data_IF_689282474313
#
_entry.id   IF_689282474313
#
_cell.length_a   1.000
_cell.length_b   1.000
_cell.length_c   1.000
_cell.angle_alpha   90.00
_cell.angle_beta   90.00
_cell.angle_gamma   90.00
#
_symmetry.space_group_name_H-M   'P 1'
#
loop_
_entity.id
_entity.type
_entity.pdbx_description
1 polymer ?
#
# COMPACT_ATOMS: atom_id res chain seq x y z
N UNK A 1 42.32 -41.57 -34.12
CA UNK A 1 41.31 -40.55 -33.08
C UNK A 1 39.87 -39.76 -34.70
N UNK A 2 38.81 -40.86 -34.27
CA UNK A 2 37.76 -40.19 -35.13
C UNK A 2 37.06 -38.93 -34.85
N UNK A 3 37.20 -38.03 -35.43
CA UNK A 3 36.14 -36.72 -35.56
C UNK A 3 34.50 -37.28 -35.93
N UNK A 4 33.58 -37.11 -34.44
CA UNK A 4 32.47 -37.08 -34.93
C UNK A 4 31.65 -35.51 -35.12
N UNK A 5 31.20 -35.35 -36.14
CA UNK A 5 30.66 -34.31 -36.62
C UNK A 5 29.27 -34.75 -36.57
N UNK A 6 28.34 -33.97 -35.47
CA UNK A 6 27.29 -33.98 -35.17
C UNK A 6 26.72 -32.45 -35.34
N UNK A 7 25.84 -32.65 -36.39
CA UNK A 7 24.39 -31.16 -36.91
C UNK A 7 23.71 -31.91 -35.83
N UNK A 8 23.00 -30.81 -35.08
CA UNK A 8 22.00 -30.54 -34.31
C UNK A 8 21.04 -28.88 -35.12
N UNK A 9 19.81 -29.38 -35.54
CA UNK A 9 19.16 -28.11 -36.56
C UNK A 9 18.93 -27.37 -35.30
N UNK A 10 18.75 -25.89 -36.47
CA UNK A 10 18.03 -24.76 -35.74
C UNK A 10 17.00 -24.94 -35.56
N UNK A 11 16.46 -25.17 -34.75
CA UNK A 11 14.80 -24.96 -34.02
C UNK A 11 14.40 -23.47 -34.46
N UNK A 12 13.78 -23.56 -35.31
CA UNK A 12 12.88 -21.88 -35.85
C UNK A 12 12.13 -21.67 -34.71
N UNK A 13 12.37 -20.19 -33.92
CA UNK A 13 11.67 -19.24 -33.35
C UNK A 13 10.34 -19.49 -33.85
N UNK A 14 9.42 -19.68 -32.93
CA UNK A 14 8.07 -19.70 -32.94
C UNK A 14 7.64 -17.82 -32.51
N UNK A 15 7.04 -17.33 -33.63
CA UNK A 15 6.72 -15.67 -33.23
C UNK A 15 5.53 -15.64 -32.20
N UNK A 16 5.58 -15.15 -30.98
CA UNK A 16 4.44 -14.94 -29.94
C UNK A 16 3.29 -14.22 -30.99
N UNK A 17 2.76 -14.33 -31.62
CA UNK A 17 1.36 -13.78 -31.87
C UNK A 17 0.20 -14.78 -31.55
N UNK A 18 -0.56 -13.27 -30.84
CA UNK A 18 -2.03 -13.77 -30.42
C UNK A 18 -2.68 -14.99 -29.80
N UNK A 19 -2.51 -14.97 -28.30
CA UNK A 19 -3.46 -14.82 -27.43
C UNK A 19 -4.46 -14.17 -27.14
N UNK A 20 -5.45 -13.86 -28.34
CA UNK A 20 -6.60 -13.31 -28.28
C UNK A 20 -7.67 -14.32 -28.30
N UNK A 21 -8.20 -14.10 -27.60
CA UNK A 21 -9.87 -15.46 -27.74
C UNK A 21 -10.48 -16.21 -26.82
N UNK A 22 -10.01 -16.04 -25.58
CA UNK A 22 -11.30 -16.22 -24.61
C UNK A 22 -11.35 -14.95 -24.30
N UNK A 23 -12.68 -14.60 -23.63
CA UNK A 23 -13.15 -13.28 -22.86
C UNK A 23 -12.48 -13.96 -21.21
N UNK A 24 -12.71 -13.07 -20.28
CA UNK A 24 -12.75 -13.95 -18.66
C UNK A 24 -14.43 -14.70 -18.76
N UNK A 25 -14.14 -15.66 -17.41
CA UNK A 25 -15.42 -16.27 -17.56
C UNK A 25 -16.15 -15.08 -16.97
N UNK A 26 -17.47 -14.77 -17.08
CA UNK A 26 -18.03 -13.81 -16.63
C UNK A 26 -19.26 -14.70 -16.07
N UNK A 27 -18.90 -14.53 -14.87
CA UNK A 27 -19.94 -15.24 -13.79
C UNK A 27 -21.29 -14.83 -14.18
N UNK A 28 -22.50 -15.45 -14.52
CA UNK A 28 -23.51 -15.02 -14.81
C UNK A 28 -24.29 -15.03 -13.36
N UNK A 29 -23.65 -15.25 -12.23
CA UNK A 29 -24.31 -15.00 -10.73
C UNK A 29 -22.76 -14.12 -10.12
N UNK A 30 -23.07 -12.90 -9.49
CA UNK A 30 -21.72 -13.15 -9.07
C UNK A 30 -21.38 -13.74 -8.12
N UNK A 31 -20.14 -13.76 -6.94
CA UNK A 31 -20.18 -15.13 -6.16
C UNK A 31 -19.56 -14.20 -5.02
N UNK A 32 -20.00 -14.45 -4.11
CA UNK A 32 -19.43 -13.56 -2.34
C UNK A 32 -17.95 -14.06 -2.44
N UNK A 33 -17.07 -13.29 -1.71
CA UNK A 33 -16.08 -13.68 -1.62
C UNK A 33 -15.55 -12.45 0.11
N UNK A 34 -14.42 -13.00 0.57
CA UNK A 34 -13.89 -12.78 1.44
C UNK A 34 -12.82 -11.10 1.54
N UNK A 35 -12.82 -10.61 0.39
CA UNK A 35 -12.22 -9.49 -0.35
C UNK A 35 -10.57 -10.03 -0.37
N UNK A 36 -10.62 -10.65 -0.45
CA UNK A 36 -9.13 -11.76 -0.38
C UNK A 36 -8.00 -11.38 0.30
N UNK A 37 -8.24 -11.48 1.52
CA UNK A 37 -7.15 -11.64 2.75
C UNK A 37 -6.37 -12.40 2.41
N UNK A 38 -4.53 -11.45 2.48
CA UNK A 38 -3.44 -12.52 2.23
C UNK A 38 -3.13 -13.42 1.25
N UNK A 39 -3.84 -13.91 0.41
CA UNK A 39 -3.57 -14.03 -1.40
C UNK A 39 -3.41 -13.45 -1.76
N UNK A 40 -4.59 -12.25 -2.06
CA UNK A 40 -5.09 -11.46 -3.33
C UNK A 40 -4.12 -9.85 -2.96
N UNK A 41 -3.27 -9.35 -4.40
CA UNK A 41 -3.34 -8.05 -4.19
C UNK A 41 -4.38 -7.14 -5.61
N UNK A 42 -4.46 -5.99 -4.74
CA UNK A 42 -5.28 -5.44 -5.77
C UNK A 42 -4.28 -4.91 -7.07
N UNK A 43 -4.79 -4.78 -8.44
CA UNK A 43 -4.24 -4.20 -9.35
C UNK A 43 -4.26 -3.02 -10.17
N UNK A 44 -5.67 -3.55 -10.07
CA UNK A 44 -6.76 -1.76 -10.31
C UNK A 44 -7.64 -1.05 -9.31
N UNK A 45 -7.96 -0.56 -9.53
CA UNK A 45 -9.42 0.13 -9.08
C UNK A 45 -9.94 1.15 -9.77
N UNK A 46 -11.34 0.81 -9.76
CA UNK A 46 -11.90 2.09 -10.43
C UNK A 46 -13.64 1.75 -9.81
N UNK A 47 -14.00 3.38 -8.59
CA UNK A 47 -14.87 3.41 -7.83
C UNK A 47 -14.90 2.77 -6.93
N UNK A 48 -15.63 1.60 -7.00
CA UNK A 48 -15.78 0.09 -6.00
C UNK A 48 -15.31 -0.94 -7.10
N UNK A 49 -15.23 -1.33 -7.82
CA UNK A 49 -14.61 -2.08 -9.11
C UNK A 49 -13.02 -2.06 -8.56
N UNK A 50 -12.30 -3.34 -8.37
CA UNK A 50 -10.93 -4.03 -8.43
C UNK A 50 -11.01 -5.01 -9.41
N UNK A 51 -9.65 -4.95 -9.87
CA UNK A 51 -9.17 -6.07 -10.49
C UNK A 51 -7.90 -6.48 -9.07
N UNK A 52 -8.11 -7.89 -8.77
CA UNK A 52 -6.85 -8.93 -7.94
C UNK A 52 -6.88 -9.81 -8.51
N UNK A 53 -5.31 -9.90 -8.14
CA UNK A 53 -4.12 -10.99 -8.70
C UNK A 53 -3.93 -11.99 -7.24
N UNK A 54 -4.35 -13.09 -7.54
CA UNK A 54 -3.74 -14.07 -6.78
C UNK A 54 -2.26 -14.00 -6.83
N UNK A 55 -1.58 -14.13 -5.64
CA UNK A 55 -0.13 -13.91 -5.65
C UNK A 55 0.45 -15.72 -6.08
N UNK A 56 0.35 -16.43 -5.19
CA UNK A 56 0.54 -17.81 -5.60
C UNK A 56 0.53 -18.60 -7.30
N UNK A 57 -0.67 -17.92 -7.81
CA UNK A 57 -1.33 -18.60 -9.36
C UNK A 57 -0.98 -17.37 -10.48
N UNK A 58 -1.24 -16.05 -9.88
CA UNK A 58 -1.57 -15.20 -11.24
C UNK A 58 -2.68 -14.89 -12.02
N UNK A 59 -3.52 -15.81 -11.24
CA UNK A 59 -5.18 -15.67 -11.94
C UNK A 59 -5.36 -14.40 -11.22
N UNK A 60 -6.11 -13.34 -12.12
CA UNK A 60 -7.00 -12.19 -11.66
C UNK A 60 -8.57 -12.76 -11.60
N UNK A 61 -9.00 -11.81 -10.91
CA UNK A 61 -10.47 -11.75 -10.75
C UNK A 61 -10.50 -10.59 -10.71
N UNK A 62 -12.18 -9.99 -11.34
CA UNK A 62 -12.98 -8.90 -10.99
C UNK A 62 -14.06 -8.88 -10.41
N UNK A 63 -13.92 -7.42 -8.95
CA UNK A 63 -14.49 -7.49 -8.04
C UNK A 63 -15.58 -6.48 -8.18
N UNK A 64 -16.49 -6.53 -7.42
CA UNK A 64 -17.13 -5.10 -7.03
C UNK A 64 -16.77 -4.34 -5.71
N UNK A 65 -17.87 -3.82 -5.18
CA UNK A 65 -17.88 -2.46 -3.53
C UNK A 65 -17.91 -3.29 -2.96
N UNK A 66 -18.98 -4.52 -2.89
CA UNK A 66 -19.39 -5.10 -2.15
C UNK A 66 -18.74 -6.65 -1.89
N UNK A 67 -17.47 -6.65 -2.98
CA UNK A 67 -16.82 -8.26 -3.10
C UNK A 67 -16.78 -9.44 -3.49
N UNK A 68 -18.40 -9.18 -4.26
CA UNK A 68 -18.85 -10.13 -5.44
C UNK A 68 -17.94 -10.12 -6.37
N UNK A 69 -17.43 -11.25 -7.10
CA UNK A 69 -16.78 -11.83 -8.28
C UNK A 69 -17.49 -11.34 -9.41
N UNK A 70 -17.36 -11.12 -10.35
CA UNK A 70 -18.05 -10.83 -11.80
C UNK A 70 -17.53 -11.23 -12.57
N UNK A 71 -16.13 -11.77 -12.30
CA UNK A 71 -15.54 -12.25 -13.51
C UNK A 71 -14.07 -13.06 -12.86
N UNK A 72 -13.24 -13.83 -13.69
CA UNK A 72 -12.12 -14.40 -13.38
C UNK A 72 -10.96 -14.99 -15.01
N UNK A 73 -10.08 -14.76 -14.75
CA UNK A 73 -8.70 -14.87 -15.72
C UNK A 73 -7.47 -14.03 -15.67
N UNK A 74 -6.72 -13.78 -16.84
CA UNK A 74 -5.64 -13.21 -17.25
C UNK A 74 -6.20 -11.21 -16.56
N UNK A 75 -5.23 -10.36 -16.38
CA UNK A 75 -5.88 -9.57 -16.29
C UNK A 75 -6.49 -8.18 -17.34
N UNK A 76 -6.07 -8.71 -18.57
CA UNK A 76 -6.51 -8.25 -19.71
C UNK A 76 -7.62 -8.52 -19.73
N UNK A 77 -7.96 -10.14 -19.68
CA UNK A 77 -9.25 -10.26 -19.35
C UNK A 77 -10.62 -9.68 -18.35
N UNK A 78 -9.72 -10.02 -17.41
CA UNK A 78 -10.59 -8.82 -16.36
C UNK A 78 -10.72 -7.47 -16.17
N UNK A 79 -9.76 -6.85 -16.81
CA UNK A 79 -9.81 -5.08 -17.58
C UNK A 79 -10.88 -5.04 -18.66
N UNK A 80 -10.94 -6.12 -19.68
CA UNK A 80 -12.04 -6.35 -21.01
C UNK A 80 -13.43 -6.17 -20.19
N UNK A 81 -13.72 -7.09 -19.28
CA UNK A 81 -15.13 -7.49 -18.67
C UNK A 81 -15.34 -5.86 -17.79
N UNK A 82 -14.32 -5.43 -17.21
CA UNK A 82 -14.85 -4.11 -16.79
C UNK A 82 -14.58 -3.05 -17.76
N UNK A 83 -13.99 -2.37 -18.55
CA UNK A 83 -14.33 -2.14 -19.73
C UNK A 83 -16.36 -1.93 -20.21
N UNK A 84 -16.63 -3.47 -20.40
CA UNK A 84 -17.87 -3.86 -20.78
C UNK A 84 -18.91 -3.34 -19.39
N UNK A 85 -18.63 -3.86 -18.64
CA UNK A 85 -19.28 -3.05 -16.98
C UNK A 85 -19.39 -1.73 -17.06
N UNK A 86 -18.63 -0.88 -17.40
CA UNK A 86 -18.50 0.58 -17.31
C UNK A 86 -19.81 1.12 -18.81
N UNK A 87 -19.15 0.38 -19.64
CA UNK A 87 -20.54 0.85 -20.68
C UNK A 87 -21.71 0.20 -20.85
N UNK A 88 -22.34 -0.83 -20.28
CA UNK A 88 -23.08 -1.41 -19.54
C UNK A 88 -23.82 -0.41 -18.79
N UNK A 89 -23.67 -0.75 -18.05
CA UNK A 89 -23.94 0.40 -16.22
C UNK A 89 -23.81 1.58 -16.62
N UNK A 90 -23.18 2.50 -17.76
CA UNK A 90 -22.73 3.95 -17.83
C UNK A 90 -21.91 4.36 -16.49
N UNK A 91 -21.21 3.72 -16.19
CA UNK A 91 -20.26 4.33 -14.42
C UNK A 91 -19.78 5.67 -15.18
N UNK A 92 -19.61 6.30 -14.10
CA UNK A 92 -19.09 7.83 -14.61
C UNK A 92 -17.02 7.64 -14.55
N UNK A 93 -16.47 8.20 -15.69
CA UNK A 93 -15.43 8.71 -15.36
C UNK A 93 -14.47 8.51 -13.74
N UNK A 94 -13.67 8.15 -13.53
CA UNK A 94 -13.06 8.62 -12.28
C UNK A 94 -12.87 10.03 -12.45
N UNK A 95 -12.57 10.72 -11.58
CA UNK A 95 -12.26 12.60 -11.40
C UNK A 95 -11.96 13.07 -10.19
N UNK A 96 -11.43 14.28 -9.89
CA UNK A 96 -11.28 14.82 -8.86
C UNK A 96 -10.21 13.91 -7.84
N UNK A 97 -9.92 14.16 -6.66
CA UNK A 97 -9.28 13.81 -5.51
C UNK A 97 -9.13 12.47 -5.02
N UNK A 98 -8.46 11.51 -5.32
CA UNK A 98 -8.48 9.84 -4.71
C UNK A 98 -7.14 10.08 -3.41
N UNK A 99 -7.22 9.83 -2.28
CA UNK A 99 -6.47 8.85 -1.38
C UNK A 99 -6.50 7.76 -1.44
N UNK A 100 -4.94 6.92 -1.62
CA UNK A 100 -4.43 5.91 -1.68
C UNK A 100 -4.18 5.35 -0.40
N UNK A 101 -5.17 4.27 0.55
CA UNK A 101 -4.86 4.40 1.87
C UNK A 101 -4.43 2.71 1.98
N UNK A 102 -3.64 2.07 2.42
CA UNK A 102 -2.30 0.84 2.63
C UNK A 102 -3.25 0.76 4.59
N UNK A 103 -3.36 -0.52 4.35
CA UNK A 103 -3.38 -0.71 6.00
C UNK A 103 -2.12 -1.31 6.77
N UNK A 104 -2.06 -1.93 7.55
CA UNK A 104 -0.62 -2.39 8.11
C UNK A 104 -0.38 -4.29 8.05
N UNK A 105 0.55 -4.79 8.78
CA UNK A 105 1.06 -6.16 8.67
C UNK A 105 0.28 -6.88 9.59
N UNK A 106 0.07 -7.92 8.53
CA UNK A 106 -1.24 -9.02 9.34
C UNK A 106 -2.47 -8.36 9.74
N UNK A 107 -2.95 -7.15 8.86
CA UNK A 107 -4.16 -6.63 8.83
C UNK A 107 -4.85 -6.72 7.52
N UNK A 108 -5.90 -6.35 7.75
CA UNK A 108 -6.91 -5.76 5.94
C UNK A 108 -7.79 -4.65 5.91
N UNK A 109 -7.70 -4.05 4.29
CA UNK A 109 -8.29 -3.10 4.08
C UNK A 109 -9.65 -2.94 4.85
N UNK A 110 -10.73 -3.67 5.55
CA UNK A 110 -11.21 -3.43 6.71
C UNK A 110 -10.82 -2.31 7.63
N UNK A 111 -9.36 -2.70 8.21
CA UNK A 111 -8.87 -1.69 9.51
C UNK A 111 -9.08 -0.36 9.24
N UNK A 112 -9.17 0.15 8.04
CA UNK A 112 -8.91 1.51 7.31
C UNK A 112 -9.82 2.08 7.02
N UNK A 113 -11.16 1.12 7.25
CA UNK A 113 -12.47 1.32 6.05
C UNK A 113 -13.27 2.64 7.28
N UNK A 114 -13.00 2.94 8.70
CA UNK A 114 -13.72 4.20 9.19
C UNK A 114 -12.76 5.49 8.98
N UNK A 115 -11.24 5.48 8.54
CA UNK A 115 -10.88 6.09 8.02
C UNK A 115 -11.20 6.88 6.49
N UNK A 116 -11.11 5.83 6.05
CA UNK A 116 -11.49 6.21 4.08
C UNK A 116 -12.84 6.58 4.39
N UNK A 117 -13.86 6.26 4.75
CA UNK A 117 -15.36 6.68 5.49
C UNK A 117 -15.30 8.13 6.00
N UNK A 118 -14.21 8.64 6.91
CA UNK A 118 -13.98 10.13 7.02
C UNK A 118 -13.69 11.36 6.20
N UNK A 119 -12.49 10.43 5.36
CA UNK A 119 -12.19 11.23 4.15
C UNK A 119 -13.08 11.42 3.19
N UNK A 120 -13.84 10.34 2.73
CA UNK A 120 -14.97 10.25 1.81
C UNK A 120 -16.19 11.54 2.10
N UNK A 121 -16.42 11.43 3.20
CA UNK A 121 -17.83 12.65 3.93
C UNK A 121 -17.33 13.85 4.09
N UNK A 122 -16.23 14.36 4.58
CA UNK A 122 -15.64 14.94 5.77
C UNK A 122 -14.45 15.75 4.16
N UNK A 123 -14.11 15.69 3.35
CA UNK A 123 -13.05 15.74 2.69
C UNK A 123 -13.10 16.39 1.08
N UNK A 124 -14.49 15.30 0.72
CA UNK A 124 -14.61 15.05 -0.49
C UNK A 124 -13.59 14.11 -1.35
N UNK A 125 -12.88 13.29 -0.66
CA UNK A 125 -11.94 12.43 -1.61
C UNK A 125 -12.72 11.39 -1.78
N UNK A 126 -11.98 10.39 -3.31
CA UNK A 126 -12.39 8.93 -3.29
C UNK A 126 -11.03 8.08 -2.67
N UNK A 127 -11.92 7.56 -1.34
CA UNK A 127 -10.46 6.38 -1.24
C UNK A 127 -10.40 5.33 -1.90
N UNK A 128 -9.42 5.27 -2.39
CA UNK A 128 -8.56 3.96 -2.94
C UNK A 128 -8.18 3.22 -1.40
N UNK A 129 -8.94 1.81 -0.74
CA UNK A 129 -8.55 1.14 0.21
C UNK A 129 -8.01 -0.07 -0.08
N UNK A 130 -6.84 -0.03 -0.42
CA UNK A 130 -6.01 -1.27 -1.25
C UNK A 130 -6.02 -2.74 0.12
N UNK A 131 -6.58 -3.15 -0.86
CA UNK A 131 -5.75 -4.84 0.18
C UNK A 131 -4.70 -5.20 -0.71
N UNK A 132 -3.78 -6.20 -0.34
CA UNK A 132 -2.33 -6.41 -0.48
C UNK A 132 -2.08 -7.10 0.97
N UNK A 133 -1.59 -8.73 0.34
CA UNK A 133 -0.98 -9.66 1.17
C UNK A 133 -0.07 -9.52 1.92
N UNK A 134 -0.43 -8.58 2.76
CA UNK A 134 0.81 -8.28 3.54
C UNK A 134 2.15 -8.86 4.42
N UNK A 135 1.82 -10.35 4.51
CA UNK A 135 2.83 -11.35 5.27
C UNK A 135 3.00 -12.16 4.27
N UNK A 136 2.35 -12.76 2.76
CA UNK A 136 2.59 -13.29 1.96
C UNK A 136 3.91 -12.72 0.84
N UNK A 137 4.05 -11.22 0.46
CA UNK A 137 5.29 -10.84 -0.07
C UNK A 137 5.95 -9.64 0.65
N UNK A 138 6.57 -9.45 -0.25
CA UNK A 138 7.88 -8.32 0.37
C UNK A 138 7.59 -6.92 -0.17
N UNK A 139 8.31 -6.00 0.48
CA UNK A 139 8.02 -4.58 0.05
C UNK A 139 7.94 -4.30 -1.63
N UNK A 140 9.01 -4.75 -2.16
CA UNK A 140 8.90 -4.71 -3.49
C UNK A 140 7.85 -5.47 -4.07
N UNK A 141 7.23 -6.19 -4.13
CA UNK A 141 6.29 -6.50 -4.78
C UNK A 141 4.77 -6.02 -4.50
N UNK A 142 4.68 -5.80 -3.11
CA UNK A 142 3.71 -4.59 -2.73
C UNK A 142 3.71 -3.37 -3.44
N UNK A 143 4.94 -2.81 -3.61
CA UNK A 143 5.20 -1.30 -4.50
C UNK A 143 4.72 -1.25 -5.49
N UNK A 144 5.37 -2.86 -6.30
CA UNK A 144 5.09 -3.36 -7.72
C UNK A 144 3.27 -2.74 -7.94
N UNK A 145 3.13 -3.25 -7.19
CA UNK A 145 0.98 -3.88 -7.01
C UNK A 145 0.65 -2.45 -6.95
N UNK A 146 1.19 -1.59 -5.97
CA UNK A 146 0.87 -0.43 -5.51
C UNK A 146 0.91 0.49 -7.08
N UNK A 147 1.99 0.34 -7.87
CA UNK A 147 2.56 1.29 -8.77
C UNK A 147 1.60 0.91 -9.99
N UNK A 148 0.46 -0.32 -9.99
CA UNK A 148 -0.11 -0.53 -11.31
C UNK A 148 -1.36 0.25 -10.61
N UNK A 149 -1.84 0.04 -9.55
CA UNK A 149 -3.14 0.79 -8.92
C UNK A 149 -2.87 2.68 -9.58
N UNK A 150 -1.92 3.05 -8.95
CA UNK A 150 -2.08 4.31 -9.59
C UNK A 150 -1.60 4.48 -10.71
N UNK A 151 -0.62 4.09 -11.91
CA UNK A 151 -1.00 3.88 -13.28
C UNK A 151 -2.53 3.71 -13.71
N UNK A 152 -3.61 3.09 -13.44
CA UNK A 152 -4.85 2.69 -13.45
C UNK A 152 -5.61 3.47 -13.43
N UNK A 153 -5.57 4.96 -12.77
CA UNK A 153 -6.29 5.91 -12.41
C UNK A 153 -6.27 7.06 -12.75
N UNK A 154 -6.86 6.71 -14.49
CA UNK A 154 -6.72 7.56 -15.39
C UNK A 154 -8.05 8.73 -14.95
N UNK A 155 -7.99 9.82 -15.39
CA UNK A 155 -8.64 11.30 -15.18
C UNK A 155 -8.67 11.42 -13.69
N UNK A 156 -7.94 11.02 -12.70
CA UNK A 156 -7.62 11.58 -11.43
C UNK A 156 -7.23 12.35 -11.14
N UNK A 157 -7.00 13.68 -10.59
CA UNK A 157 -6.62 15.55 -11.09
C UNK A 157 -5.51 15.29 -9.41
N UNK A 158 -5.78 14.81 -9.11
CA UNK A 158 -4.96 14.46 -7.58
C UNK A 158 -4.89 13.24 -6.65
N UNK A 159 -3.70 12.94 -6.00
CA UNK A 159 -3.21 11.85 -5.56
C UNK A 159 -3.10 11.35 -4.36
N UNK A 160 -3.43 11.52 -2.97
CA UNK A 160 -3.04 11.59 -1.78
C UNK A 160 -2.32 10.35 -1.43
N UNK A 161 -1.82 10.23 -0.16
CA UNK A 161 -1.58 8.72 0.49
C UNK A 161 -1.56 8.86 1.70
N UNK A 162 -2.28 7.60 1.96
CA UNK A 162 -1.94 7.09 3.38
C UNK A 162 -1.57 5.74 4.00
N UNK A 163 -0.39 5.54 4.75
CA UNK A 163 0.01 4.35 5.05
C UNK A 163 -0.18 4.21 6.47
N UNK A 164 -0.54 3.26 6.97
CA UNK A 164 -0.65 2.68 8.36
C UNK A 164 0.50 1.28 8.36
N UNK A 165 1.45 1.64 9.88
CA UNK A 165 2.64 0.94 9.97
C UNK A 165 3.29 0.38 8.71
N UNK A 166 3.49 -1.14 8.58
CA UNK A 166 3.75 -1.15 6.98
C UNK A 166 3.25 -0.37 5.76
N UNK A 167 2.22 -0.20 5.85
CA UNK A 167 1.43 0.45 4.47
C UNK A 167 2.11 1.51 4.10
N UNK A 168 3.16 2.54 5.35
CA UNK A 168 3.66 3.70 5.27
C UNK A 168 4.78 3.32 4.73
N UNK A 169 5.56 1.92 5.03
CA UNK A 169 6.68 1.55 4.54
C UNK A 169 6.63 0.98 2.87
N UNK A 170 5.63 0.60 2.71
CA UNK A 170 5.26 0.14 0.72
C UNK A 170 5.05 1.36 0.39
N UNK A 171 4.44 2.28 0.70
CA UNK A 171 3.89 3.74 0.21
C UNK A 171 5.64 4.58 -0.11
N UNK A 172 7.18 4.14 0.76
CA UNK A 172 8.40 4.54 0.66
C UNK A 172 8.93 3.93 -0.77
N UNK A 173 8.89 2.30 -0.35
CA UNK A 173 9.31 1.68 -1.50
C UNK A 173 8.93 1.98 -3.07
N UNK A 174 7.57 2.40 -2.87
CA UNK A 174 6.62 2.36 -3.88
C UNK A 174 7.52 3.56 -4.50
N UNK A 175 7.43 4.69 -4.16
CA UNK A 175 8.04 6.45 -4.19
C UNK A 175 10.35 5.89 -4.95
N UNK A 176 10.41 5.62 -3.91
CA UNK A 176 11.63 5.09 -4.61
C UNK A 176 12.05 3.77 -6.03
N UNK A 177 10.86 3.12 -6.31
CA UNK A 177 11.06 2.69 -7.69
C UNK A 177 10.33 2.81 -8.50
N UNK A 178 9.15 4.08 -8.19
CA UNK A 178 8.56 5.09 -9.05
C UNK A 178 9.29 6.13 -10.12
N UNK A 179 10.14 6.82 -9.02
CA UNK A 179 10.98 7.89 -9.15
C UNK A 179 12.03 6.95 -10.25
N UNK A 180 12.46 5.63 -10.19
CA UNK A 180 13.42 5.18 -10.86
C UNK A 180 12.67 4.77 -12.59
N UNK A 181 11.64 4.21 -12.45
CA UNK A 181 10.90 3.84 -13.33
C UNK A 181 10.40 4.98 -14.41
N UNK A 182 10.37 6.26 -13.71
CA UNK A 182 10.12 7.28 -14.49
C UNK A 182 11.42 8.22 -14.67
N UNK A 183 12.45 8.00 -14.32
CA UNK A 183 13.49 8.46 -14.73
C UNK A 183 13.83 10.01 -13.79
N UNK A 184 13.51 9.70 -12.90
CA UNK A 184 13.54 10.92 -12.03
C UNK A 184 12.56 12.06 -11.44
N UNK A 185 11.34 11.79 -12.55
CA UNK A 185 10.03 12.54 -12.68
C UNK A 185 9.17 12.21 -11.25
N UNK A 186 8.44 12.91 -11.24
CA UNK A 186 7.33 12.79 -9.64
C UNK A 186 5.99 12.81 -10.95
N UNK A 187 5.23 11.61 -10.83
CA UNK A 187 3.88 12.14 -10.92
C UNK A 187 2.94 13.30 -10.78
N UNK A 188 2.75 14.18 -11.34
CA UNK A 188 2.45 15.49 -11.07
C UNK A 188 1.05 15.79 -10.55
N UNK A 189 0.20 14.36 -9.87
CA UNK A 189 -1.14 13.77 -9.65
C UNK A 189 -0.46 14.01 -8.25
N UNK A 190 0.64 13.53 -7.85
CA UNK A 190 0.64 13.39 -6.68
C UNK A 190 0.89 14.55 -5.21
N UNK A 191 -0.19 14.51 -4.82
CA UNK A 191 -0.68 15.76 -3.42
C UNK A 191 0.39 15.64 -2.49
N UNK A 192 -0.14 15.09 -1.31
CA UNK A 192 0.40 14.96 -0.05
C UNK A 192 0.11 13.52 0.77
N UNK A 193 1.32 12.86 1.29
CA UNK A 193 1.27 11.61 2.63
C UNK A 193 0.94 11.94 3.95
N UNK A 194 0.14 11.25 4.39
CA UNK A 194 0.12 10.87 6.01
C UNK A 194 0.87 9.67 6.25
N UNK A 195 1.72 9.68 7.12
CA UNK A 195 1.92 7.78 7.66
C UNK A 195 1.32 7.68 9.10
N UNK A 196 0.93 7.01 9.75
CA UNK A 196 0.63 6.35 10.85
C UNK A 196 1.28 5.66 11.73
N UNK A 197 1.78 5.81 12.71
CA UNK A 197 2.68 4.77 13.23
C UNK A 197 3.54 4.14 12.27
N UNK A 198 4.23 4.66 10.99
CA UNK A 198 5.28 4.21 10.74
C UNK A 198 6.77 3.54 11.35
N UNK A 199 6.92 2.13 11.13
CA UNK A 199 8.49 2.12 11.59
C UNK A 199 9.51 2.12 10.70
N UNK A 200 9.47 3.32 10.81
CA UNK A 200 10.48 4.43 10.14
C UNK A 200 12.12 4.48 9.80
N UNK A 201 12.68 3.47 11.02
CA UNK A 201 13.79 3.20 11.29
C UNK A 201 13.39 1.32 11.94
N UNK A 202 12.75 0.82 11.18
CA UNK A 202 12.64 -0.66 11.50
C UNK A 202 11.80 -0.84 12.13
N UNK A 203 11.41 -2.58 13.21
CA UNK A 203 10.75 -2.83 14.34
C UNK A 203 11.77 -3.61 15.16
N UNK A 204 11.96 -2.86 15.77
CA UNK A 204 12.46 -3.24 17.07
C UNK A 204 12.49 -4.57 17.21
N UNK A 205 10.84 -5.08 17.71
CA UNK A 205 10.12 -6.08 17.99
C UNK A 205 10.45 -7.28 16.95
N UNK A 206 10.34 -6.62 15.91
CA UNK A 206 10.65 -7.84 14.26
C UNK A 206 12.51 -8.14 14.54
N UNK A 207 13.44 -7.33 14.76
CA UNK A 207 14.32 -7.48 14.87
C UNK A 207 14.55 -8.54 16.25
N UNK A 208 14.18 -8.02 17.22
CA UNK A 208 14.25 -8.80 18.58
C UNK A 208 13.97 -10.68 18.84
N UNK A 209 12.89 -10.46 17.93
CA UNK A 209 11.99 -11.93 17.43
C UNK A 209 12.16 -12.10 16.13
N UNK A 210 12.81 -11.86 14.80
CA UNK A 210 12.62 -12.44 14.02
C UNK A 210 12.71 -13.47 13.91
N UNK A 211 13.84 -14.13 14.67
CA UNK A 211 14.16 -15.51 14.20
C UNK A 211 13.50 -16.33 14.49
N UNK A 212 11.82 -16.19 15.30
CA UNK A 212 11.45 -16.97 16.10
C UNK A 212 10.32 -17.84 15.18
N UNK A 213 10.24 -18.45 14.76
CA UNK A 213 9.39 -18.81 13.81
C UNK A 213 8.08 -18.59 13.81
N UNK A 214 7.41 -18.23 14.88
CA UNK A 214 5.94 -18.14 15.47
C UNK A 214 5.80 -16.69 14.55
N UNK A 215 6.83 -15.69 14.88
CA UNK A 215 6.79 -14.49 14.59
C UNK A 215 7.28 -14.25 13.48
N UNK A 216 8.38 -15.35 12.74
CA UNK A 216 8.29 -14.94 11.44
C UNK A 216 6.82 -15.65 10.75
N UNK A 217 6.10 -16.88 11.14
CA UNK A 217 5.08 -17.03 10.74
C UNK A 217 3.44 -16.04 10.25
N UNK A 218 3.71 -15.38 11.28
CA UNK A 218 3.00 -14.49 11.76
C UNK A 218 2.76 -12.95 10.85
N UNK A 219 4.13 -12.22 10.70
CA UNK A 219 4.44 -11.09 10.28
C UNK A 219 5.21 -11.22 8.73
N UNK A 220 5.34 -13.00 8.14
CA UNK A 220 5.65 -13.11 7.05
C UNK A 220 7.22 -12.30 6.58
N UNK A 221 7.01 -12.38 5.09
CA UNK A 221 8.31 -11.74 4.65
C UNK A 221 8.38 -10.04 4.80
N UNK A 222 7.81 -9.62 4.99
CA UNK A 222 7.70 -7.79 5.09
C UNK A 222 7.91 -8.04 6.74
N UNK A 223 7.82 -8.56 7.61
CA UNK A 223 8.15 -8.88 9.14
C UNK A 223 9.50 -8.86 9.27
N UNK A 224 10.23 -9.88 8.28
CA UNK A 224 11.71 -9.62 8.05
C UNK A 224 11.97 -8.81 7.53
N UNK A 225 11.79 -8.06 6.74
CA UNK A 225 12.33 -6.46 6.19
C UNK A 225 12.44 -5.33 7.28
N UNK A 226 11.04 -5.69 7.79
CA UNK A 226 11.40 -4.87 9.42
C UNK A 226 12.03 -4.80 10.27
N UNK A 227 12.35 -6.02 10.29
CA UNK A 227 13.31 -6.39 11.52
C UNK A 227 14.68 -7.01 11.24
N UNK A 228 15.59 -8.16 11.26
CA UNK A 228 16.63 -8.43 10.69
C UNK A 228 17.03 -8.10 9.39
N UNK A 229 16.35 -7.31 8.38
CA UNK A 229 16.68 -7.32 6.99
C UNK A 229 16.61 -5.62 6.62
N UNK A 230 16.15 -5.25 8.00
CA UNK A 230 15.88 -3.61 7.57
C UNK A 230 16.78 -2.84 7.31
N UNK A 231 18.06 -3.16 7.65
CA UNK A 231 19.50 -2.24 6.97
C UNK A 231 19.67 -2.21 5.58
N UNK A 232 19.22 -3.35 5.29
CA UNK A 232 19.80 -3.27 3.47
C UNK A 232 18.02 -2.88 2.98
N UNK A 233 16.94 -3.56 3.44
CA UNK A 233 15.55 -2.72 3.04
C UNK A 233 15.91 -1.16 3.08
N UNK A 234 15.91 -0.56 4.04
CA UNK A 234 16.04 1.15 4.30
C UNK A 234 16.81 1.64 2.76
N UNK A 235 17.90 0.62 2.38
CA UNK A 235 18.72 1.28 1.53
C UNK A 235 17.81 1.76 0.39
N UNK A 236 16.45 0.55 0.44
CA UNK A 236 15.71 1.11 -1.20
C UNK A 236 14.71 1.69 -0.98
N UNK A 237 14.33 2.08 0.12
CA UNK A 237 12.65 3.23 0.62
C UNK A 237 13.19 4.73 -0.01
N UNK A 238 12.53 5.75 -0.19
CA UNK A 238 12.92 6.95 -0.56
C UNK A 238 12.47 7.79 0.82
N UNK A 239 12.70 8.52 1.27
CA UNK A 239 11.85 10.03 1.76
C UNK A 239 10.60 10.21 0.66
N UNK A 240 9.77 10.35 1.29
CA UNK A 240 8.68 10.83 0.35
C UNK A 240 8.97 12.16 -0.47
N UNK A 241 8.70 12.05 -2.30
CA UNK A 241 9.45 13.39 -2.09
C UNK A 241 8.44 14.13 -2.64
N UNK A 242 7.36 14.07 -1.86
CA UNK A 242 6.52 14.98 -1.57
C UNK A 242 5.75 15.50 -0.28
N UNK A 243 4.93 16.70 0.07
CA UNK A 243 4.57 16.83 1.49
C UNK A 243 3.83 16.06 2.33
N UNK A 244 4.95 15.66 3.39
CA UNK A 244 3.77 14.45 4.34
C UNK A 244 4.50 14.72 5.52
N UNK A 245 3.25 14.40 6.58
CA UNK A 245 3.51 14.35 7.82
C UNK A 245 3.15 12.74 8.83
N UNK A 246 3.68 13.07 9.88
CA UNK A 246 3.70 11.56 10.65
C UNK A 246 2.94 11.68 12.15
N UNK A 247 1.85 10.66 12.00
CA UNK A 247 0.90 10.57 13.37
C UNK A 247 2.15 9.55 14.10
N UNK A 248 2.68 9.33 14.91
CA UNK A 248 3.27 8.51 15.56
C UNK A 248 1.97 8.07 17.24
N UNK A 249 1.61 6.88 17.35
CA UNK A 249 1.16 6.42 18.67
C UNK A 249 2.09 6.37 20.02
N UNK A 250 1.86 6.89 21.30
CA UNK A 250 2.69 6.93 22.92
C UNK A 250 1.70 7.68 23.30
N UNK A 251 2.02 7.30 24.16
CA UNK A 251 1.22 8.28 25.92
C UNK A 251 1.65 9.39 25.68
N UNK A 252 2.69 10.28 25.07
CA UNK A 252 3.34 11.54 25.32
C UNK A 252 4.25 11.58 26.63
N UNK A 253 4.72 10.25 27.46
CA UNK A 253 5.58 10.39 28.31
C UNK A 253 6.82 9.55 27.75
N UNK A 254 7.85 9.24 29.19
CA UNK A 254 8.40 8.05 28.73
C UNK A 254 9.07 7.24 28.41
N UNK A 255 7.82 6.72 29.01
CA UNK A 255 7.83 4.89 28.97
C UNK A 255 6.90 4.08 28.48
N UNK A 256 6.05 4.92 27.12
CA UNK A 256 4.77 4.65 26.41
C UNK A 256 4.03 2.96 26.97
N UNK A 257 3.63 1.88 26.42
CA UNK A 257 2.65 1.04 26.54
C UNK A 257 3.73 -0.16 26.65
N UNK A 258 4.87 -0.33 25.90
CA UNK A 258 5.10 -1.43 26.23
C UNK A 258 6.84 -1.29 26.55
N UNK A 259 7.59 -1.98 27.59
CA UNK A 259 8.87 -1.52 28.62
C UNK A 259 9.62 -2.27 28.03
N UNK A 260 9.71 -3.26 27.32
CA UNK A 260 10.60 -3.92 26.54
C UNK A 260 11.06 -2.72 25.05
N UNK A 261 10.18 -1.35 24.83
CA UNK A 261 10.52 -0.48 23.69
C UNK A 261 11.48 0.75 24.45
N UNK A 262 12.95 1.44 24.44
CA UNK A 262 12.97 2.19 24.35
C UNK A 262 12.33 3.19 24.27
N UNK A 263 12.02 4.41 25.46
CA UNK A 263 10.77 5.35 25.21
C UNK A 263 9.66 5.22 25.30
N UNK A 264 9.34 6.48 24.71
CA UNK A 264 7.28 6.49 24.39
C UNK A 264 7.41 5.33 23.26
N UNK A 265 6.12 4.89 23.41
CA UNK A 265 6.09 3.94 22.25
C UNK A 265 3.95 3.65 22.02
N UNK A 266 3.81 3.19 21.30
CA UNK A 266 2.37 2.27 21.04
C UNK A 266 2.31 0.90 21.04
N UNK A 267 3.20 0.21 21.87
CA UNK A 267 2.71 -0.81 22.54
C UNK A 267 3.66 -2.00 21.40
N UNK A 268 3.97 -1.59 19.88
CA UNK A 268 4.34 -2.05 19.00
C UNK A 268 6.23 -1.55 18.47
N UNK A 269 5.61 -0.15 18.17
CA UNK A 269 6.26 0.93 17.23
C UNK A 269 6.70 1.89 18.59
N UNK A 270 8.06 2.44 18.88
CA UNK A 270 8.50 3.49 19.53
C UNK A 270 7.91 4.81 19.19
N UNK A 271 7.73 5.64 19.65
CA UNK A 271 7.50 7.09 19.17
C UNK A 271 8.78 7.72 18.16
N UNK A 272 10.07 6.96 18.44
CA UNK A 272 11.14 7.54 18.03
C UNK A 272 11.44 6.63 16.93
N UNK A 273 10.91 5.83 16.60
CA UNK A 273 11.42 4.51 15.40
C UNK A 273 10.27 5.83 14.36
N UNK A 274 9.56 5.77 14.48
CA UNK A 274 8.23 7.00 14.04
C UNK A 274 8.97 7.87 13.11
N UNK A 275 9.97 8.52 13.70
CA UNK A 275 10.33 9.58 12.81
C UNK A 275 10.69 9.45 11.58
N UNK A 276 11.17 10.39 10.76
CA UNK A 276 11.58 10.53 9.25
C UNK A 276 12.11 12.07 9.26
N UNK A 277 13.15 12.48 8.84
CA UNK A 277 13.97 13.56 8.03
C UNK A 277 12.56 14.17 7.16
N UNK A 278 12.49 14.68 6.83
CA UNK A 278 11.84 15.92 6.16
C UNK A 278 10.39 15.66 5.96
N UNK A 279 10.02 15.17 6.81
CA UNK A 279 8.43 15.23 7.53
C UNK A 279 8.20 16.74 7.68
N UNK A 280 7.03 17.17 7.20
CA UNK A 280 6.43 18.94 7.62
C UNK A 280 5.62 18.92 8.47
N UNK A 281 5.25 17.58 9.25
CA UNK A 281 4.46 18.11 10.20
C UNK A 281 4.60 16.57 10.85
N UNK A 282 4.56 16.82 12.55
CA UNK A 282 4.76 15.15 13.40
C UNK A 282 3.55 15.65 14.88
N UNK A 283 3.57 14.45 15.26
CA UNK A 283 2.55 14.74 16.05
C UNK A 283 2.32 13.10 17.11
N UNK A 284 2.32 12.81 18.30
CA UNK A 284 1.83 12.04 18.90
C UNK A 284 0.60 12.13 19.38
N UNK A 285 -0.61 10.77 19.36
CA UNK A 285 -1.70 10.44 19.75
C UNK A 285 -1.53 9.52 20.84
N UNK A 286 -2.32 9.57 22.22
CA UNK A 286 -2.58 8.51 23.17
C UNK A 286 -3.01 7.48 22.78
N UNK A 287 -2.64 6.31 22.06
CA UNK A 287 -3.01 5.33 21.60
C UNK A 287 -2.26 4.52 21.35
N UNK A 288 -2.86 3.08 21.61
CA UNK A 288 -1.99 1.81 21.43
C UNK A 288 -2.15 1.84 19.49
N UNK A 289 -1.12 0.69 18.93
CA UNK A 289 -0.87 0.64 17.52
C UNK A 289 -1.97 0.37 17.14
N UNK A 290 -2.77 -0.58 17.32
CA UNK A 290 -4.01 -1.32 16.71
C UNK A 290 -5.39 -0.33 16.81
N UNK A 291 -5.25 0.43 17.59
CA UNK A 291 -6.13 1.23 17.67
C UNK A 291 -6.55 2.68 17.14
N UNK A 292 -4.50 3.70 16.95
CA UNK A 292 -5.01 4.21 15.79
C UNK A 292 -5.60 4.55 14.05
N UNK A 293 -5.94 3.31 13.82
CA UNK A 293 -6.40 3.59 13.04
C UNK A 293 -8.12 4.25 12.56
N UNK A 294 -8.46 4.01 13.91
CA UNK A 294 -9.99 4.08 14.67
C UNK A 294 -10.06 5.42 15.56
N UNK A 295 -9.00 5.99 15.80
CA UNK A 295 -8.93 7.50 16.96
C UNK A 295 -9.54 8.37 16.18
N UNK A 296 -10.67 8.91 16.29
CA UNK A 296 -11.30 10.24 15.68
C UNK A 296 -10.76 11.45 15.28
N UNK A 297 -9.19 11.51 16.31
CA UNK A 297 -8.14 12.68 16.50
C UNK A 297 -7.41 12.58 15.25
N UNK A 298 -7.24 10.90 14.99
CA UNK A 298 -6.04 10.67 13.66
C UNK A 298 -6.77 10.86 12.50
N UNK A 299 -8.15 10.69 12.31
CA UNK A 299 -8.66 11.01 11.20
C UNK A 299 -8.94 12.56 11.05
N UNK A 300 -9.23 13.31 12.19
CA UNK A 300 -9.22 14.90 11.88
C UNK A 300 -7.99 15.53 12.01
N UNK A 301 -6.92 14.77 12.03
CA UNK A 301 -5.68 14.95 11.59
C UNK A 301 -4.59 14.98 10.47
N UNK A 302 -5.55 13.52 9.85
CA UNK A 302 -5.27 12.83 8.65
C UNK A 302 -6.06 13.98 7.23
N UNK A 303 -6.95 14.43 7.89
CA UNK A 303 -8.03 14.85 6.61
C UNK A 303 -7.36 16.42 6.56
N UNK A 304 -7.06 17.17 7.71
CA UNK A 304 -6.26 18.61 7.79
C UNK A 304 -4.75 18.27 7.18
N UNK A 305 -4.65 17.41 7.41
CA UNK A 305 -2.87 17.03 6.81
C UNK A 305 -2.88 17.35 5.59
N UNK A 306 -3.65 15.96 5.08
CA UNK A 306 -3.84 16.32 3.36
C UNK A 306 -4.15 17.69 2.30
N UNK A 307 -5.34 18.60 3.12
CA UNK A 307 -5.64 19.70 3.08
C UNK A 307 -4.86 21.00 2.86
N UNK A 308 -4.14 20.59 4.12
CA UNK A 308 -3.19 22.11 4.92
C UNK A 308 -2.07 22.15 4.72
N UNK A 309 -1.32 20.63 4.95
CA UNK A 309 0.03 20.63 5.04
C UNK A 309 0.49 20.81 6.87
N UNK A 310 -0.57 20.61 7.74
CA UNK A 310 -0.18 20.63 8.75
C UNK A 310 -1.56 19.88 10.09
N UNK A 311 -1.22 19.10 11.45
CA UNK A 311 -2.67 18.26 11.96
C UNK A 311 -2.85 19.26 12.75
N UNK A 312 -2.64 20.69 12.94
CA UNK A 312 -3.21 21.39 14.09
C UNK A 312 -3.16 22.40 13.56
N UNK A 313 -2.42 23.75 13.47
CA UNK A 313 -2.18 24.50 12.76
C UNK A 313 -0.62 24.86 12.37
N UNK A 314 -0.95 25.88 10.90
CA UNK A 314 0.33 26.46 10.67
C UNK A 314 1.05 26.55 11.55
N UNK A 315 1.23 27.57 12.60
CA UNK A 315 1.97 28.06 13.54
C UNK A 315 2.17 27.20 14.77
N UNK A 316 2.07 25.19 14.81
CA UNK A 316 1.84 24.56 15.90
C UNK A 316 2.60 23.65 14.73
N UNK A 317 2.90 23.45 14.10
CA UNK A 317 4.16 22.23 13.10
C UNK A 317 5.22 22.29 14.26
N UNK A 318 5.53 20.61 13.89
CA UNK A 318 6.72 20.35 14.41
C UNK A 318 7.34 19.39 13.05
N UNK A 319 8.03 20.33 11.99
CA UNK A 319 8.70 19.63 11.02
C UNK A 319 9.67 19.11 12.11
N UNK A 320 10.20 17.83 11.11
CA UNK A 320 11.69 16.58 11.47
C UNK A 320 12.89 16.70 10.46
N UNK A 321 13.56 18.04 11.02
CA UNK A 321 14.66 18.32 9.90
C UNK A 321 15.40 17.23 9.66
N UNK A 322 16.39 16.99 8.79
CA UNK A 322 17.75 16.22 8.51
C UNK A 322 18.53 17.00 9.05
N UNK A 323 19.27 16.44 9.83
CA UNK A 323 19.82 16.45 10.83
C UNK A 323 21.45 16.45 9.92
N UNK A 324 21.76 17.47 9.14
CA UNK A 324 22.50 16.98 8.12
C UNK A 324 24.55 17.22 8.85
#
# INVERSE_FOLDING_TARGET
MLTVILAVGVAGAEDPAEETGRAAGRDLVPMPTLGGTQFWADQLFFHQWRIQRNVLTGACRLLDGDDFRHGSGTFAQCRALLEQIKRERNLPPLRGKVVIVLHGIADGRGMMKPLCRYLEEHGGYEPVNVTYPSTQQGLAEHAKDLASIVDHLEGVEEIHFVGYSLGGIVIRRFFADDRNRRQGKIDPRFGRMVMIGPPNQGSQLAARWGDNPIFELLLGKAGRQLGPLWAWEAQHLATPPIEFGIVAGGRGDEWGFNPLLPGDDDGVVSVASTRLAGASDWIVVPALHALLPRQAKVHQYTLRFLQHGYFVGPDQRTPIQDER
#
